data_IF_313505963073
#
_entry.id   IF_313505963073
#
_cell.length_a   1.000
_cell.length_b   1.000
_cell.length_c   1.000
_cell.angle_alpha   90.00
_cell.angle_beta   90.00
_cell.angle_gamma   90.00
#
_symmetry.space_group_name_H-M   'P 1'
#
loop_
_entity.id
_entity.type
_entity.pdbx_description
1 polymer ?
#
# COMPACT_ATOMS: atom_id res chain seq x y z
N UNK A 1 2.79 13.63 -17.07
CA UNK A 1 2.35 13.56 -15.38
C UNK A 1 3.16 15.13 -14.81
N UNK A 2 2.19 15.29 -14.27
CA UNK A 2 2.58 16.56 -13.71
C UNK A 2 3.31 16.19 -12.06
N UNK A 3 3.98 16.83 -11.87
CA UNK A 3 4.51 15.86 -10.90
C UNK A 3 4.42 17.89 -9.83
N UNK A 4 4.14 17.39 -8.47
CA UNK A 4 4.00 18.70 -7.69
C UNK A 4 5.19 18.49 -6.79
N UNK A 5 6.37 19.22 -7.03
CA UNK A 5 7.04 19.85 -5.78
C UNK A 5 6.73 19.57 -4.07
N UNK A 6 7.22 19.20 -3.70
CA UNK A 6 7.21 18.99 -2.10
C UNK A 6 8.35 19.57 -1.08
N UNK A 7 7.85 20.44 -0.19
CA UNK A 7 8.99 21.33 0.36
C UNK A 7 9.50 20.35 1.54
N UNK A 8 10.58 20.24 1.34
CA UNK A 8 11.64 19.42 1.89
C UNK A 8 11.49 19.55 3.27
N UNK A 9 12.02 20.83 4.14
CA UNK A 9 11.78 21.77 5.11
C UNK A 9 10.73 21.24 6.19
N UNK A 10 9.52 20.86 5.39
CA UNK A 10 7.97 20.37 6.45
C UNK A 10 8.28 18.45 6.50
N UNK A 11 9.00 18.27 5.81
CA UNK A 11 9.13 16.98 5.77
C UNK A 11 10.27 16.83 7.24
N UNK A 12 11.66 17.87 6.92
CA UNK A 12 12.54 17.53 8.45
C UNK A 12 11.99 18.19 9.43
N UNK A 13 10.84 18.66 10.03
CA UNK A 13 10.32 19.02 10.97
C UNK A 13 9.95 18.12 12.04
N UNK A 14 9.31 16.62 11.02
CA UNK A 14 8.57 16.10 12.05
C UNK A 14 9.60 14.59 12.58
N UNK A 15 10.83 14.49 11.37
CA UNK A 15 11.67 13.29 11.80
C UNK A 15 13.29 13.76 11.30
N UNK A 16 13.82 13.39 11.53
CA UNK A 16 15.48 13.85 11.56
C UNK A 16 16.27 13.41 10.48
N UNK A 17 15.72 12.05 9.99
CA UNK A 17 15.70 11.46 8.86
C UNK A 17 14.91 11.46 7.88
N UNK A 18 14.76 12.05 6.44
CA UNK A 18 14.08 12.12 5.56
C UNK A 18 14.06 11.55 4.74
N UNK A 19 15.23 10.03 4.99
CA UNK A 19 14.97 9.24 3.84
C UNK A 19 14.03 7.86 4.63
N UNK A 20 13.76 8.00 5.59
CA UNK A 20 13.04 7.22 6.60
C UNK A 20 11.32 7.81 6.30
N UNK A 21 11.35 8.99 6.34
CA UNK A 21 9.88 10.03 5.87
C UNK A 21 9.80 9.26 4.34
N UNK A 22 10.81 9.16 3.70
CA UNK A 22 10.24 8.91 2.37
C UNK A 22 9.91 7.49 1.87
N UNK A 23 10.63 6.70 2.76
CA UNK A 23 10.13 5.13 2.98
C UNK A 23 9.18 4.86 3.46
N UNK A 24 8.33 5.67 4.70
CA UNK A 24 6.92 5.45 4.87
C UNK A 24 6.41 5.92 4.39
N UNK A 25 6.16 7.25 3.98
CA UNK A 25 5.19 7.59 2.85
C UNK A 25 4.64 6.93 1.67
N UNK A 26 5.87 5.87 1.41
CA UNK A 26 5.83 5.11 -0.06
C UNK A 26 5.31 3.92 0.46
N UNK A 27 5.60 3.18 1.80
CA UNK A 27 4.41 2.29 2.13
C UNK A 27 3.31 3.20 2.27
N UNK A 28 2.80 3.69 2.69
CA UNK A 28 1.55 4.56 3.19
C UNK A 28 0.74 4.54 1.59
N UNK A 29 1.88 4.94 0.55
CA UNK A 29 1.41 4.66 -1.10
C UNK A 29 0.84 3.97 -1.72
N UNK A 30 1.52 2.64 -1.13
CA UNK A 30 1.07 0.97 -1.65
C UNK A 30 0.01 0.65 -0.74
N UNK A 31 0.08 0.52 0.57
CA UNK A 31 -1.38 0.99 1.49
C UNK A 31 -2.99 1.08 0.72
N UNK A 32 -2.47 2.78 0.63
CA UNK A 32 -3.87 2.99 -0.06
C UNK A 32 -4.14 2.56 -1.67
N UNK A 33 -2.96 2.24 -2.80
CA UNK A 33 -3.24 1.29 -4.04
C UNK A 33 -3.67 0.20 -4.03
N UNK A 34 -3.61 -0.75 -2.80
CA UNK A 34 -3.95 -1.75 -2.27
C UNK A 34 -5.48 -1.45 -2.00
N UNK A 35 -5.73 -0.38 -1.04
CA UNK A 35 -7.34 -0.49 -0.87
C UNK A 35 -7.97 0.08 -1.57
N UNK A 36 -7.25 0.36 -2.70
CA UNK A 36 -8.43 1.61 -3.87
C UNK A 36 -8.55 0.10 -4.97
N UNK A 37 -7.54 -0.86 -5.38
CA UNK A 37 -7.53 -1.85 -6.16
C UNK A 37 -8.60 -2.50 -5.32
N UNK A 38 -8.52 -2.87 -4.34
CA UNK A 38 -9.80 -3.88 -3.66
C UNK A 38 -10.95 -3.62 -3.97
N UNK A 39 -11.30 -1.68 -3.50
CA UNK A 39 -12.82 -1.21 -4.04
C UNK A 39 -12.90 -1.30 -5.06
N UNK A 40 -12.31 -1.22 -6.45
CA UNK A 40 -12.16 -1.35 -7.55
C UNK A 40 -12.65 -2.48 -8.07
N UNK A 41 -11.78 -3.70 -7.42
CA UNK A 41 -12.48 -5.37 -8.07
C UNK A 41 -13.58 -5.56 -7.31
N UNK A 42 -14.18 -4.93 -6.16
CA UNK A 42 -15.43 -5.41 -5.57
C UNK A 42 -16.75 -4.52 -6.38
N UNK A 43 -16.55 -3.26 -7.04
CA UNK A 43 -17.68 -2.49 -7.49
C UNK A 43 -17.70 -3.45 -9.21
N UNK A 44 -16.62 -3.56 -9.47
CA UNK A 44 -16.73 -4.44 -10.44
C UNK A 44 -17.06 -5.67 -10.91
N UNK A 45 -17.12 -6.52 -9.28
CA UNK A 45 -17.40 -7.97 -9.57
C UNK A 45 -19.19 -7.86 -10.29
N UNK A 46 -20.12 -7.26 -9.89
CA UNK A 46 -21.42 -7.47 -10.80
C UNK A 46 -21.10 -8.10 -12.39
N UNK A 47 -20.41 -6.42 -12.39
CA UNK A 47 -20.05 -7.04 -14.01
C UNK A 47 -19.58 -8.04 -14.89
N UNK A 48 -18.68 -8.05 -13.65
CA UNK A 48 -17.27 -9.68 -14.22
C UNK A 48 -18.37 -10.57 -14.14
N UNK A 49 -19.26 -10.75 -12.87
CA UNK A 49 -20.02 -12.26 -13.04
C UNK A 49 -21.14 -12.39 -13.93
N UNK A 50 -22.13 -11.02 -14.84
CA UNK A 50 -22.46 -10.64 -16.01
C UNK A 50 -22.09 -11.47 -17.32
N UNK A 51 -20.59 -10.79 -17.33
CA UNK A 51 -19.79 -11.33 -18.35
C UNK A 51 -19.51 -12.93 -18.27
N UNK A 52 -19.55 -13.45 -17.38
CA UNK A 52 -19.25 -14.92 -16.97
C UNK A 52 -20.26 -15.55 -17.20
N UNK A 53 -21.61 -15.53 -16.71
CA UNK A 53 -22.78 -16.12 -16.89
C UNK A 53 -23.78 -15.36 -17.80
N UNK A 54 -23.48 -15.05 -18.51
CA UNK A 54 -24.18 -14.06 -19.30
C UNK A 54 -25.82 -14.72 -19.83
N UNK A 55 -27.38 -14.15 -19.36
CA UNK A 55 -28.62 -14.40 -19.95
C UNK A 55 -28.69 -15.04 -21.24
N UNK A 56 -27.83 -14.21 -22.26
CA UNK A 56 -27.95 -14.35 -23.77
C UNK A 56 -26.70 -14.26 -24.08
N UNK A 57 -26.27 -14.78 -25.27
CA UNK A 57 -25.46 -14.61 -25.85
C UNK A 57 -25.31 -13.05 -26.77
N UNK A 58 -26.23 -12.08 -26.48
CA UNK A 58 -25.55 -10.60 -26.41
C UNK A 58 -25.64 -9.92 -25.23
N UNK A 59 -25.52 -10.15 -24.30
CA UNK A 59 -25.09 -10.04 -23.26
C UNK A 59 -23.62 -10.42 -22.63
N UNK A 60 -22.94 -11.12 -23.64
CA UNK A 60 -21.57 -11.43 -23.26
C UNK A 60 -20.76 -10.41 -23.45
N UNK A 61 -21.27 -9.61 -24.87
CA UNK A 61 -20.49 -8.73 -25.20
C UNK A 61 -20.90 -7.15 -24.69
N UNK A 62 -21.95 -6.97 -24.09
CA UNK A 62 -22.14 -5.73 -24.10
C UNK A 62 -20.90 -5.21 -22.78
N UNK A 63 -20.31 -4.03 -22.94
CA UNK A 63 -19.98 -2.68 -21.82
C UNK A 63 -21.15 -2.20 -21.46
N UNK A 64 -21.24 -2.30 -19.92
CA UNK A 64 -22.14 -1.30 -19.66
C UNK A 64 -21.56 -0.14 -18.97
N UNK A 65 -22.48 1.26 -19.54
CA UNK A 65 -22.02 2.55 -19.24
C UNK A 65 -21.57 2.61 -17.86
N UNK A 66 -22.16 2.09 -16.98
CA UNK A 66 -21.73 1.97 -15.74
C UNK A 66 -20.39 1.40 -15.30
N UNK A 67 -20.09 0.52 -15.60
CA UNK A 67 -18.65 -0.23 -15.49
C UNK A 67 -17.83 0.95 -16.07
N UNK A 68 -17.99 1.83 -17.18
CA UNK A 68 -16.67 2.77 -18.08
C UNK A 68 -17.36 3.58 -17.11
N UNK A 69 -17.94 3.99 -16.05
CA UNK A 69 -18.06 5.54 -15.33
C UNK A 69 -16.99 4.93 -13.99
N UNK A 70 -17.54 4.07 -13.69
CA UNK A 70 -16.87 3.28 -11.88
C UNK A 70 -15.33 3.31 -12.58
N UNK A 71 -15.21 2.88 -13.90
CA UNK A 71 -13.10 3.10 -14.32
C UNK A 71 -12.90 4.27 -14.71
N UNK A 72 -13.62 5.49 -14.88
CA UNK A 72 -13.23 6.64 -15.12
C UNK A 72 -13.06 7.68 -13.79
N UNK A 73 -14.18 7.29 -12.95
CA UNK A 73 -14.28 7.85 -11.81
C UNK A 73 -12.76 7.30 -10.83
N UNK A 74 -12.13 5.91 -11.13
CA UNK A 74 -10.95 5.73 -10.25
C UNK A 74 -9.80 6.63 -11.10
N UNK A 75 -9.81 6.35 -12.42
CA UNK A 75 -8.97 7.00 -12.90
C UNK A 75 -8.56 8.92 -13.06
N UNK A 76 -9.24 9.21 -12.45
CA UNK A 76 -9.62 10.49 -12.21
C UNK A 76 -9.09 11.12 -10.34
N UNK A 77 -9.17 9.60 -9.96
CA UNK A 77 -8.78 9.76 -8.19
C UNK A 77 -7.18 10.59 -8.54
N UNK A 78 -7.15 11.39 -7.59
CA UNK A 78 -5.51 11.27 -7.30
C UNK A 78 -4.43 10.66 -6.81
N UNK A 79 -3.49 10.24 -7.33
CA UNK A 79 -2.69 8.96 -7.23
C UNK A 79 -2.11 9.15 -5.91
N UNK A 80 -2.02 7.64 -5.55
CA UNK A 80 -1.45 7.31 -3.91
C UNK A 80 -0.66 7.69 -3.39
N UNK A 81 0.18 7.85 -4.29
CA UNK A 81 1.59 9.21 -4.05
C UNK A 81 1.27 9.74 -3.41
N UNK A 82 0.84 10.67 -4.36
CA UNK A 82 0.05 12.50 -3.98
C UNK A 82 -0.41 12.52 -2.36
N UNK A 83 -1.68 11.32 -2.29
CA UNK A 83 -2.33 11.38 -0.73
C UNK A 83 -1.41 10.87 0.09
N UNK A 84 -0.94 10.19 0.04
CA UNK A 84 0.21 10.06 0.95
C UNK A 84 0.81 10.89 1.24
N UNK A 85 0.97 11.69 0.54
CA UNK A 85 2.29 12.94 0.95
C UNK A 85 1.26 13.87 1.74
N UNK A 86 -0.05 14.07 1.29
CA UNK A 86 -0.86 14.83 1.66
C UNK A 86 -1.45 14.16 3.13
N UNK A 87 -1.81 13.07 3.50
CA UNK A 87 -1.82 12.63 4.49
C UNK A 87 -1.06 12.69 5.58
N UNK A 88 0.60 12.50 5.37
CA UNK A 88 1.64 12.79 5.89
C UNK A 88 1.65 14.00 6.62
N UNK A 89 1.51 15.24 5.84
CA UNK A 89 1.42 16.80 5.95
C UNK A 89 0.14 16.92 6.74
N UNK A 90 -0.87 16.44 6.91
CA UNK A 90 -2.17 16.37 7.55
C UNK A 90 -2.04 15.70 8.86
N UNK A 91 -1.10 14.74 9.03
CA UNK A 91 -0.79 13.95 10.48
C UNK A 91 -1.94 12.90 10.21
N UNK A 92 -2.38 12.48 9.44
CA UNK A 92 -3.34 11.43 9.52
C UNK A 92 -2.52 9.92 9.61
N UNK A 93 -0.96 9.79 9.71
CA UNK A 93 0.00 8.60 10.00
C UNK A 93 0.90 9.33 10.33
N UNK A 94 1.40 8.40 11.42
CA UNK A 94 3.40 8.87 11.70
C UNK A 94 3.51 7.35 11.65
N UNK A 95 5.09 7.01 11.48
CA UNK A 95 5.71 5.70 11.80
C UNK A 95 6.95 6.08 13.13
N UNK A 96 7.33 4.97 13.14
CA UNK A 96 7.95 4.52 14.61
C UNK A 96 9.38 3.38 14.14
N UNK A 97 10.36 4.12 14.02
CA UNK A 97 11.39 3.21 13.59
C UNK A 97 12.18 1.90 14.86
N UNK A 98 11.43 1.37 14.37
CA UNK A 98 12.70 -0.61 15.25
C UNK A 98 13.77 -0.21 15.13
N UNK A 99 13.65 0.08 16.60
CA UNK A 99 15.21 -0.37 17.31
C UNK A 99 15.98 -1.52 16.78
N UNK A 100 17.23 -2.34 16.32
CA UNK A 100 17.58 -3.46 16.01
C UNK A 100 17.88 -4.04 17.41
N UNK A 101 17.32 -5.01 17.26
CA UNK A 101 17.10 -6.19 18.44
C UNK A 101 18.87 -6.26 18.82
N UNK A 102 19.10 -6.53 19.70
CA UNK A 102 20.57 -6.79 20.32
C UNK A 102 20.65 -8.35 19.98
N UNK A 103 21.59 -8.50 19.07
CA UNK A 103 22.17 -9.51 18.91
C UNK A 103 21.89 -10.78 20.29
N UNK A 104 20.87 -11.69 20.68
CA UNK A 104 20.86 -12.58 21.68
C UNK A 104 22.19 -13.08 21.42
N UNK A 105 22.52 -13.39 22.54
CA UNK A 105 23.86 -14.14 22.91
C UNK A 105 23.68 -15.46 22.60
N UNK A 106 24.49 -16.24 21.51
CA UNK A 106 24.56 -17.78 20.92
C UNK A 106 24.61 -18.32 22.94
N UNK A 107 23.78 -18.99 22.73
CA UNK A 107 23.85 -20.05 23.75
C UNK A 107 25.06 -21.21 23.59
N UNK A 108 26.41 -21.24 23.91
CA UNK A 108 27.23 -21.97 23.74
C UNK A 108 26.96 -23.31 24.67
N UNK A 109 26.08 -23.98 23.95
CA UNK A 109 25.87 -25.73 24.32
C UNK A 109 27.31 -26.24 24.71
N UNK A 110 27.80 -25.82 26.36
CA UNK A 110 28.72 -26.68 26.81
C UNK A 110 28.69 -28.02 26.49
N UNK A 111 29.93 -28.77 25.58
CA UNK A 111 29.77 -30.11 25.67
C UNK A 111 30.38 -31.10 27.35
N UNK A 112 29.49 -31.49 27.63
CA UNK A 112 29.35 -32.48 28.28
C UNK A 112 28.92 -33.91 27.99
N UNK A 113 30.27 -33.83 27.33
CA UNK A 113 30.56 -35.60 27.12
C UNK A 113 31.75 -36.33 28.34
N UNK A 114 30.91 -36.16 29.15
CA UNK A 114 31.69 -36.79 30.47
C UNK A 114 31.13 -38.70 30.63
N UNK A 115 31.59 -39.16 29.89
CA UNK A 115 31.89 -41.15 30.30
C UNK A 115 32.67 -41.82 30.39
N UNK A 116 34.00 -41.49 31.86
CA UNK A 116 34.61 -42.13 31.84
C UNK A 116 34.22 -43.36 32.47
N UNK A 117 34.15 -44.29 32.75
CA UNK A 117 35.16 -45.65 33.40
C UNK A 117 34.17 -47.01 32.52
#
# INVERSE_FOLDING_TARGET
>A
MSVKPVDLNKLRSTHDNLYETVVAISKRARKIHEEERAELEEKLLPYKEMIRNPSSESESDRVFPEQIAISLEFECREKASHRAVGEFFNHKFDYTVEKPAEPKPAKIEDEHETDGN
#
